data_IF_870197220106
#
_entry.id   IF_870197220106
#
_cell.length_a   1.000
_cell.length_b   1.000
_cell.length_c   1.000
_cell.angle_alpha   90.00
_cell.angle_beta   90.00
_cell.angle_gamma   90.00
#
_symmetry.space_group_name_H-M   'P 1'
#
loop_
_entity.id
_entity.type
_entity.pdbx_description
1 polymer ?
#
# COMPACT_ATOMS: atom_id res chain seq x y z
N UNK A 1 45.11 35.43 -4.02
CA UNK A 1 43.87 34.94 -4.36
C UNK A 1 43.45 33.73 -4.18
N UNK A 2 43.33 33.03 -3.56
CA UNK A 2 43.82 31.73 -2.88
C UNK A 2 42.33 31.25 -2.95
N UNK A 3 41.50 30.39 -4.18
CA UNK A 3 40.58 30.10 -3.23
C UNK A 3 40.35 28.83 -2.68
N UNK A 4 40.00 28.53 -1.62
CA UNK A 4 39.24 27.07 -0.40
C UNK A 4 38.37 26.60 -1.58
N UNK A 5 39.11 25.20 -1.23
CA UNK A 5 38.45 24.02 -1.49
C UNK A 5 37.83 23.58 -0.26
N UNK A 6 36.41 23.59 -0.48
CA UNK A 6 35.51 23.70 0.85
C UNK A 6 34.67 21.96 -0.20
N UNK A 7 35.48 21.58 0.70
CA UNK A 7 35.13 19.62 0.90
C UNK A 7 33.81 19.48 1.30
N UNK A 8 32.70 19.89 0.79
CA UNK A 8 31.20 19.33 1.20
C UNK A 8 31.34 17.48 1.55
N UNK A 9 31.32 17.45 3.18
CA UNK A 9 31.23 16.13 3.71
C UNK A 9 29.64 16.07 3.51
N UNK A 10 29.30 15.46 3.11
CA UNK A 10 27.86 14.53 2.46
C UNK A 10 27.68 13.76 3.88
N UNK A 11 27.03 14.32 4.36
CA UNK A 11 26.18 13.56 5.70
C UNK A 11 25.84 11.94 5.54
N UNK A 12 26.61 11.39 5.98
CA UNK A 12 26.51 9.40 6.08
C UNK A 12 25.08 9.75 6.68
N UNK A 13 24.22 9.57 5.77
CA UNK A 13 22.96 8.70 6.53
C UNK A 13 23.13 7.26 7.25
N UNK A 14 22.64 7.30 8.28
CA UNK A 14 22.91 5.86 9.11
C UNK A 14 22.28 4.87 8.16
N UNK A 15 22.80 4.43 7.38
CA UNK A 15 21.95 2.98 7.10
C UNK A 15 22.06 1.83 7.72
N UNK A 16 20.24 2.27 8.28
CA UNK A 16 19.89 0.90 9.17
C UNK A 16 20.33 -0.41 8.71
N UNK A 17 20.00 -1.50 9.29
CA UNK A 17 20.10 -3.19 8.34
C UNK A 17 19.01 -3.18 7.41
N UNK A 18 19.17 -4.21 6.73
CA UNK A 18 18.14 -4.73 5.77
C UNK A 18 17.10 -5.63 6.91
N UNK A 19 17.34 -6.03 8.08
CA UNK A 19 16.35 -6.61 8.69
C UNK A 19 15.34 -5.47 9.26
N UNK A 20 16.25 -4.06 9.74
CA UNK A 20 15.66 -2.81 10.60
C UNK A 20 14.40 -2.03 9.18
N UNK A 21 14.70 -2.31 8.11
CA UNK A 21 14.48 -1.26 6.79
C UNK A 21 12.93 -2.36 6.45
N UNK A 22 13.19 -3.41 6.55
CA UNK A 22 12.21 -4.40 5.80
C UNK A 22 11.04 -3.73 7.09
N UNK A 23 11.28 -4.51 8.23
CA UNK A 23 10.48 -4.30 9.70
C UNK A 23 9.48 -2.93 9.60
N UNK A 24 10.58 -1.98 9.12
CA UNK A 24 9.64 -0.61 9.12
C UNK A 24 8.97 -0.58 7.92
N UNK A 25 8.93 -0.92 6.60
CA UNK A 25 8.12 -1.26 5.82
C UNK A 25 6.85 -2.60 5.82
N UNK A 26 7.25 -3.56 6.86
CA UNK A 26 5.91 -4.24 7.08
C UNK A 26 5.42 -3.27 8.09
N UNK A 27 6.22 -3.13 9.41
CA UNK A 27 5.09 -2.48 10.10
C UNK A 27 4.61 -0.42 9.40
N UNK A 28 4.90 -0.30 8.56
CA UNK A 28 3.96 0.71 7.96
C UNK A 28 3.02 0.32 7.33
N UNK A 29 2.93 -1.07 6.19
CA UNK A 29 1.87 -2.33 6.31
C UNK A 29 0.71 -2.46 7.36
N UNK A 30 1.13 -2.65 7.89
CA UNK A 30 0.05 -3.12 8.91
C UNK A 30 -0.27 -1.69 9.82
N UNK A 31 -0.09 -0.31 9.92
CA UNK A 31 -0.33 0.81 10.19
C UNK A 31 -1.27 1.16 9.13
N UNK A 32 -1.64 1.10 7.66
CA UNK A 32 -2.14 1.21 6.91
C UNK A 32 -3.37 0.36 6.95
N UNK A 33 -3.54 -1.52 6.86
CA UNK A 33 -4.42 -2.11 7.09
C UNK A 33 -5.42 -1.39 8.13
N UNK A 34 -4.79 -1.19 9.50
CA UNK A 34 -5.38 -0.89 10.53
C UNK A 34 -6.00 0.03 10.73
N UNK A 35 -6.16 1.32 9.95
CA UNK A 35 -6.72 2.42 9.33
C UNK A 35 -7.20 2.56 8.47
N UNK A 36 -7.39 1.09 7.55
CA UNK A 36 -8.45 0.93 6.50
C UNK A 36 -9.67 0.54 7.20
N UNK A 37 -9.20 -0.73 8.15
CA UNK A 37 -9.88 -0.98 9.03
C UNK A 37 -10.97 -0.25 9.72
N UNK A 38 -10.07 0.89 10.47
CA UNK A 38 -11.28 1.81 11.03
C UNK A 38 -11.94 2.26 10.54
N UNK A 39 -11.66 2.70 9.47
CA UNK A 39 -12.58 3.40 7.82
C UNK A 39 -13.59 2.47 7.47
N UNK A 40 -13.64 1.02 7.51
CA UNK A 40 -14.40 0.46 7.26
C UNK A 40 -15.51 0.57 7.97
N UNK A 41 -15.01 0.08 9.34
CA UNK A 41 -16.47 -0.09 10.88
C UNK A 41 -16.88 1.31 10.62
N UNK A 42 -15.92 2.28 10.88
CA UNK A 42 -16.79 3.85 11.00
C UNK A 42 -18.13 3.67 9.43
N UNK A 43 -17.97 3.64 8.25
CA UNK A 43 -18.97 3.33 7.01
C UNK A 43 -20.06 2.40 7.94
N UNK A 44 -19.70 1.25 8.13
CA UNK A 44 -20.74 0.50 8.54
C UNK A 44 -21.68 1.13 10.10
N UNK A 45 -21.30 1.47 10.76
CA UNK A 45 -21.50 2.27 11.78
C UNK A 45 -22.65 3.26 11.43
N UNK A 46 -21.56 4.25 10.62
CA UNK A 46 -22.40 5.50 9.84
C UNK A 46 -24.19 4.81 8.82
N UNK A 47 -23.96 3.66 8.64
CA UNK A 47 -24.74 3.23 7.77
C UNK A 47 -26.07 2.38 8.57
N UNK A 48 -25.94 1.96 9.67
CA UNK A 48 -26.70 1.53 10.65
C UNK A 48 -27.26 2.69 11.66
N UNK A 49 -26.47 3.68 11.67
CA UNK A 49 -27.37 4.50 12.16
C UNK A 49 -28.15 5.69 10.99
N UNK A 50 -28.04 5.79 9.67
CA UNK A 50 -29.26 5.88 9.13
C UNK A 50 -30.66 4.92 8.64
N UNK A 51 -30.30 4.08 8.94
CA UNK A 51 -30.94 2.60 8.94
C UNK A 51 -31.97 3.15 10.03
N UNK A 52 -31.48 3.68 11.25
CA UNK A 52 -32.04 3.65 12.47
C UNK A 52 -32.75 4.49 12.25
N UNK A 53 -32.70 5.85 11.30
CA UNK A 53 -33.43 7.23 11.02
C UNK A 53 -34.74 6.29 10.39
N UNK A 54 -34.12 5.94 9.42
CA UNK A 54 -35.36 5.20 8.10
C UNK A 54 -36.08 4.47 8.41
N UNK A 55 -35.46 3.51 10.01
CA UNK A 55 -36.93 2.59 10.26
C UNK A 55 -37.63 3.00 11.75
N UNK A 56 -37.08 4.17 12.01
CA UNK A 56 -37.92 5.14 12.55
C UNK A 56 -38.82 5.90 12.38
N UNK A 57 -38.64 6.65 11.15
CA UNK A 57 -39.58 7.50 10.08
C UNK A 57 -40.65 6.61 9.98
N UNK A 58 -40.04 5.05 9.48
CA UNK A 58 -41.42 4.42 8.46
C UNK A 58 -42.13 3.60 10.00
N UNK A 59 -41.61 4.02 11.02
CA UNK A 59 -42.82 3.15 11.93
C UNK A 59 -43.78 4.37 12.56
N UNK A 60 -44.06 5.28 11.60
CA UNK A 60 -45.28 6.78 11.91
C UNK A 60 -46.00 6.26 11.47
N UNK A 61 -47.14 6.17 11.85
CA UNK A 61 -48.43 6.17 11.40
C UNK A 61 -48.91 7.09 10.76
N UNK A 62 -49.86 6.47 9.48
CA UNK A 62 -50.09 7.44 8.40
C UNK A 62 -51.63 8.01 8.52
N UNK A 63 -52.09 9.52 8.73
CA UNK A 63 -52.99 10.14 9.61
C UNK A 63 -53.87 11.02 8.21
N UNK A 64 -53.41 10.47 7.16
CA UNK A 64 -53.83 11.25 5.98
C UNK A 64 -55.32 11.28 5.67
N UNK A 65 -55.85 10.02 6.14
CA UNK A 65 -57.18 9.52 5.84
C UNK A 65 -57.96 10.17 6.42
N UNK A 66 -57.41 9.77 7.93
CA UNK A 66 -58.53 10.90 9.19
C UNK A 66 -58.21 11.93 8.76
N UNK A 67 -57.48 13.10 8.23
CA UNK A 67 -57.58 14.32 7.68
C UNK A 67 -58.76 14.65 7.00
N UNK A 68 -58.37 14.00 5.92
CA UNK A 68 -59.48 13.87 4.71
C UNK A 68 -60.75 13.40 5.20
N UNK A 69 -61.17 12.70 5.72
CA UNK A 69 -62.35 12.09 6.18
C UNK A 69 -62.55 13.07 7.18
N UNK A 70 -62.33 14.28 8.05
CA UNK A 70 -62.60 14.85 8.98
C UNK A 70 -62.91 16.49 7.88
N UNK A 71 -61.94 16.56 6.84
CA UNK A 71 -62.49 17.93 5.57
C UNK A 71 -63.66 17.00 5.30
N UNK A 72 -64.22 16.41 4.87
CA UNK A 72 -65.23 15.57 4.05
C UNK A 72 -66.71 16.01 5.29
N UNK A 73 -66.71 15.43 6.43
CA UNK A 73 -67.16 16.04 7.33
C UNK A 73 -67.58 17.32 7.79
N UNK A 74 -66.30 17.85 7.81
CA UNK A 74 -66.66 19.52 8.09
C UNK A 74 -67.55 20.42 6.59
N UNK A 75 -67.29 19.68 5.57
CA UNK A 75 -67.82 20.08 4.02
C UNK A 75 -69.50 19.88 4.38
N UNK A 76 -69.40 18.73 4.83
CA UNK A 76 -71.38 17.71 4.79
C UNK A 76 -71.96 18.51 6.26
N UNK A 77 -71.13 19.30 7.14
CA UNK A 77 -71.75 19.61 8.04
C UNK A 77 -71.91 21.06 7.79
N UNK A 78 -71.13 21.84 7.58
CA UNK A 78 -71.95 23.41 6.74
C UNK A 78 -73.04 23.05 5.56
N UNK A 79 -72.85 22.29 4.80
CA UNK A 79 -73.84 21.71 3.81
C UNK A 79 -75.13 21.74 4.45
N UNK A 80 -75.34 21.01 5.95
CA UNK A 80 -76.39 20.97 6.20
C UNK A 80 -76.74 18.98 6.11
N UNK A 81 -75.82 18.40 5.45
CA UNK A 81 -75.87 16.86 5.53
C UNK A 81 -75.46 16.03 6.61
N UNK A 82 -74.61 16.57 7.47
CA UNK A 82 -74.10 15.79 8.73
C UNK A 82 -74.09 16.48 9.81
N UNK A 83 -74.89 15.94 10.62
CA UNK A 83 -74.70 16.20 12.42
C UNK A 83 -73.70 16.75 12.86
N UNK A 84 -73.75 17.76 13.72
CA UNK A 84 -72.62 17.81 15.12
C UNK A 84 -72.27 16.36 15.97
N UNK A 85 -73.32 15.74 15.97
CA UNK A 85 -73.27 14.59 16.80
C UNK A 85 -71.82 13.70 15.88
N UNK A 86 -72.50 13.25 14.58
CA UNK A 86 -71.03 12.53 13.82
C UNK A 86 -69.77 13.11 13.56
N UNK A 87 -69.61 14.42 13.77
CA UNK A 87 -68.57 14.70 13.80
C UNK A 87 -67.97 14.68 14.99
N UNK A 88 -68.52 15.02 16.34
CA UNK A 88 -68.13 14.74 17.55
C UNK A 88 -67.44 13.17 17.94
N UNK A 89 -68.24 12.27 17.12
CA UNK A 89 -68.10 10.79 17.11
C UNK A 89 -67.04 10.22 16.14
N UNK A 90 -67.00 10.60 15.30
CA UNK A 90 -65.64 10.77 14.18
C UNK A 90 -64.19 11.20 15.20
N UNK A 91 -64.10 12.71 15.69
CA UNK A 91 -63.63 13.08 16.63
C UNK A 91 -62.66 12.10 18.04
N UNK A 92 -63.77 11.59 18.13
CA UNK A 92 -63.83 10.51 19.42
C UNK A 92 -63.18 9.46 18.94
N UNK A 93 -63.52 8.98 17.94
CA UNK A 93 -62.93 7.43 17.47
C UNK A 93 -61.52 7.35 16.62
N UNK A 94 -61.21 8.69 16.61
CA UNK A 94 -60.24 8.90 15.60
C UNK A 94 -58.78 9.67 17.00
N UNK A 95 -59.13 9.58 17.75
CA UNK A 95 -58.31 10.74 18.85
C UNK A 95 -57.33 9.70 19.32
N UNK A 96 -57.52 8.52 19.28
CA UNK A 96 -56.41 7.22 19.48
C UNK A 96 -54.98 7.02 18.01
N UNK A 97 -55.45 7.51 17.64
CA UNK A 97 -54.90 7.05 16.08
C UNK A 97 -53.93 8.65 15.99
N UNK A 98 -54.66 9.86 16.11
CA UNK A 98 -54.12 10.89 16.26
C UNK A 98 -52.64 11.07 17.22
N UNK A 99 -52.88 10.17 18.37
CA UNK A 99 -52.19 9.87 19.83
C UNK A 99 -51.37 9.68 19.43
N UNK A 100 -51.30 8.06 18.36
CA UNK A 100 -50.82 7.38 18.34
C UNK A 100 -49.41 7.94 17.19
N UNK A 101 -49.84 8.30 16.47
CA UNK A 101 -49.15 9.52 15.96
C UNK A 101 -48.72 10.42 15.87
N UNK A 102 -48.85 11.22 16.72
CA UNK A 102 -48.21 12.34 17.75
C UNK A 102 -47.11 11.38 18.48
N UNK A 103 -47.05 10.72 19.19
CA UNK A 103 -46.16 10.13 20.21
C UNK A 103 -45.10 9.03 19.16
N UNK A 104 -45.58 8.64 18.05
CA UNK A 104 -44.57 8.33 16.94
C UNK A 104 -43.38 9.22 16.57
N UNK A 105 -43.96 10.07 16.24
CA UNK A 105 -43.54 10.98 15.52
C UNK A 105 -42.32 11.93 16.72
N UNK A 106 -43.09 12.33 18.08
CA UNK A 106 -42.17 12.99 18.93
C UNK A 106 -40.92 11.65 19.09
N UNK A 107 -41.18 10.38 19.26
CA UNK A 107 -40.45 9.70 19.47
C UNK A 107 -38.87 9.46 18.23
N UNK A 108 -39.82 9.60 17.10
CA UNK A 108 -38.74 9.18 15.82
C UNK A 108 -38.06 10.82 15.77
N UNK A 109 -38.78 12.16 16.20
CA UNK A 109 -37.67 12.96 16.61
C UNK A 109 -36.82 13.04 16.96
N UNK A 110 -36.46 12.45 17.90
CA UNK A 110 -35.34 12.20 19.30
C UNK A 110 -34.71 11.29 18.85
N UNK A 111 -35.16 10.29 18.35
CA UNK A 111 -34.23 9.20 17.52
C UNK A 111 -33.40 9.94 16.55
N UNK A 112 -34.35 10.68 15.51
CA UNK A 112 -33.33 11.26 14.45
C UNK A 112 -32.62 11.87 14.96
N UNK A 113 -33.03 13.29 16.00
CA UNK A 113 -32.13 14.22 16.82
C UNK A 113 -30.77 13.30 16.57
N UNK A 114 -30.42 11.99 17.75
CA UNK A 114 -29.62 11.55 18.47
C UNK A 114 -28.84 11.08 17.61
N UNK A 115 -29.51 10.37 16.42
CA UNK A 115 -28.65 9.68 15.33
C UNK A 115 -27.84 10.97 14.36
N UNK A 116 -28.58 11.79 13.95
CA UNK A 116 -28.14 12.82 12.93
C UNK A 116 -26.60 13.38 13.55
N UNK A 117 -26.55 13.49 15.39
CA UNK A 117 -25.64 14.21 16.06
C UNK A 117 -24.93 12.95 16.05
N UNK A 118 -25.13 11.73 16.44
CA UNK A 118 -23.93 10.60 15.76
C UNK A 118 -23.24 10.66 14.74
N UNK A 119 -24.25 10.54 13.52
CA UNK A 119 -23.37 10.50 12.09
C UNK A 119 -22.17 11.47 11.87
N UNK A 120 -22.79 12.81 12.28
CA UNK A 120 -22.12 13.96 12.26
C UNK A 120 -20.48 14.09 12.80
N UNK A 121 -20.67 13.23 14.29
CA UNK A 121 -19.46 13.01 15.12
C UNK A 121 -18.35 11.93 14.66
N UNK A 122 -19.17 11.06 13.85
CA UNK A 122 -18.53 9.77 13.04
C UNK A 122 -18.27 10.04 11.78
N UNK A 123 -18.55 11.04 10.65
CA UNK A 123 -18.23 11.35 9.61
C UNK A 123 -16.83 12.53 10.12
N UNK A 124 -16.97 13.37 11.01
CA UNK A 124 -15.41 13.77 11.14
C UNK A 124 -14.39 13.06 11.51
N UNK A 125 -14.50 11.68 12.53
CA UNK A 125 -13.74 10.83 12.41
C UNK A 125 -13.35 9.54 11.28
N UNK A 126 -13.92 9.96 10.13
CA UNK A 126 -14.09 9.06 8.78
C UNK A 126 -13.26 10.09 8.24
N UNK A 127 -13.32 11.81 8.02
CA UNK A 127 -12.59 12.17 7.34
C UNK A 127 -10.87 12.01 8.20
N UNK A 128 -10.86 12.04 9.41
CA UNK A 128 -9.88 12.29 10.14
C UNK A 128 -8.87 11.18 9.98
N UNK A 129 -9.43 9.69 9.48
CA UNK A 129 -8.67 8.51 9.47
C UNK A 129 -8.39 8.21 7.61
N UNK A 130 -9.36 9.15 7.10
CA UNK A 130 -9.05 9.29 5.46
C UNK A 130 -7.74 9.93 5.39
N UNK A 131 -7.56 10.86 5.92
CA UNK A 131 -6.17 12.22 5.88
C UNK A 131 -5.46 11.30 6.60
N UNK A 132 -5.54 10.26 7.91
CA UNK A 132 -4.05 9.72 8.10
C UNK A 132 -3.23 8.57 7.59
N UNK A 133 -4.86 7.97 6.41
CA UNK A 133 -4.57 6.91 5.36
C UNK A 133 -3.46 7.92 4.73
N UNK A 134 -4.01 8.69 3.99
CA UNK A 134 -3.46 9.52 2.58
C UNK A 134 -1.75 10.14 3.31
N UNK A 135 -1.86 10.42 4.59
CA UNK A 135 -0.35 10.91 5.20
C UNK A 135 0.29 9.69 5.00
N UNK A 136 0.04 8.62 5.53
CA UNK A 136 0.77 6.83 5.38
C UNK A 136 1.15 6.57 3.80
N UNK A 137 0.12 7.04 2.66
CA UNK A 137 0.41 7.28 1.67
C UNK A 137 1.64 8.09 1.26
N UNK A 138 1.94 9.06 1.58
CA UNK A 138 2.93 10.01 1.35
C UNK A 138 4.46 9.15 1.49
N UNK A 139 4.67 8.04 2.81
CA UNK A 139 5.49 7.69 2.90
C UNK A 139 6.10 6.50 2.47
N UNK A 140 5.05 5.89 1.52
CA UNK A 140 5.57 4.89 0.84
C UNK A 140 6.64 4.73 -0.41
N UNK A 141 6.78 5.39 -1.09
CA UNK A 141 8.09 5.37 -1.79
C UNK A 141 9.52 5.79 -1.20
N UNK A 142 9.35 6.40 0.01
CA UNK A 142 10.42 6.80 0.80
C UNK A 142 11.11 5.61 1.51
N UNK A 143 10.21 5.03 2.10
CA UNK A 143 10.00 3.40 2.69
C UNK A 143 11.18 2.67 1.93
N UNK A 144 9.81 1.98 0.82
CA UNK A 144 10.30 1.48 -0.47
C UNK A 144 11.71 1.67 -0.82
N UNK A 145 12.31 2.91 -1.09
CA UNK A 145 13.35 3.73 -1.56
C UNK A 145 14.41 3.22 -0.74
N UNK A 146 14.22 3.42 0.63
CA UNK A 146 15.38 3.28 1.88
C UNK A 146 15.75 1.51 1.94
N UNK A 147 14.71 0.87 1.72
CA UNK A 147 14.78 -0.86 1.19
C UNK A 147 15.59 -0.99 0.07
N UNK A 148 15.18 -0.56 -0.69
CA UNK A 148 15.98 -1.53 -1.87
C UNK A 148 17.37 -0.81 -1.84
N UNK A 149 17.73 0.56 -1.53
CA UNK A 149 18.88 0.58 -1.32
C UNK A 149 19.82 0.12 -0.73
N UNK A 150 19.10 -0.41 0.93
CA UNK A 150 19.73 -0.95 1.67
C UNK A 150 20.01 -3.25 1.09
N UNK A 151 18.79 -3.04 0.32
CA UNK A 151 19.51 -4.74 -0.73
C UNK A 151 20.61 -4.54 -1.51
N UNK A 152 20.55 -3.45 -2.17
CA UNK A 152 21.39 -2.93 -3.17
C UNK A 152 23.20 -2.87 -2.79
N UNK A 153 23.05 -2.42 -1.57
CA UNK A 153 23.94 -2.54 -0.42
C UNK A 153 24.61 -3.43 -0.17
N UNK A 154 23.72 -4.22 0.58
CA UNK A 154 23.99 -6.01 0.80
C UNK A 154 24.51 -6.51 -0.21
N UNK A 155 23.58 -6.65 -1.20
CA UNK A 155 24.21 -7.07 -2.45
C UNK A 155 25.58 -6.59 -3.53
N UNK A 156 25.88 -5.44 -3.03
CA UNK A 156 26.89 -4.91 -3.35
C UNK A 156 28.33 -5.65 -2.40
N UNK A 157 27.93 -5.37 -1.13
CA UNK A 157 28.97 -5.92 -0.13
C UNK A 157 29.40 -7.18 -0.26
N UNK A 158 28.17 -8.16 -0.57
CA UNK A 158 28.32 -9.87 -1.42
C UNK A 158 28.89 -9.93 -2.19
N UNK A 159 29.29 -9.19 -3.17
CA UNK A 159 29.55 -8.46 -4.73
C UNK A 159 31.19 -8.63 -4.53
N UNK A 160 31.50 -7.65 -3.57
CA UNK A 160 32.71 -7.47 -3.32
C UNK A 160 33.73 -8.25 -2.71
N UNK A 161 32.95 -9.09 -1.94
CA UNK A 161 33.84 -10.38 -1.46
C UNK A 161 33.73 -11.54 -2.86
N UNK A 162 32.99 -11.52 -3.22
CA UNK A 162 33.04 -12.40 -4.09
C UNK A 162 34.10 -12.54 -5.00
N UNK A 163 34.37 -10.77 -5.72
CA UNK A 163 35.39 -10.16 -6.12
C UNK A 163 36.85 -10.27 -5.81
N UNK A 164 36.94 -10.38 -4.54
CA UNK A 164 38.33 -10.64 -4.19
C UNK A 164 38.87 -11.73 -3.85
N UNK A 165 37.52 -13.19 -3.87
CA UNK A 165 37.90 -14.79 -4.00
C UNK A 165 38.20 -14.86 -5.08
N UNK A 166 37.94 -13.94 -6.61
CA UNK A 166 37.52 -13.78 -7.51
C UNK A 166 39.39 -13.74 -7.44
N UNK A 167 39.56 -12.64 -7.46
CA UNK A 167 41.13 -12.41 -7.25
C UNK A 167 42.01 -12.94 -6.80
N UNK A 168 41.71 -13.33 -5.72
CA UNK A 168 42.92 -15.08 -4.80
C UNK A 168 42.61 -15.98 -5.75
N UNK A 169 41.85 -16.26 -6.61
CA UNK A 169 42.13 -17.25 -7.41
C UNK A 169 42.87 -16.98 -8.83
N UNK A 170 43.06 -15.74 -9.28
CA UNK A 170 43.49 -15.43 -9.96
C UNK A 170 44.61 -15.17 -10.16
N UNK A 171 45.26 -14.96 -8.49
CA UNK A 171 46.75 -14.65 -8.27
C UNK A 171 47.31 -15.76 -8.65
N UNK A 172 46.52 -17.06 -7.72
CA UNK A 172 47.20 -18.10 -7.62
C UNK A 172 47.33 -18.93 -8.85
N UNK A 173 47.06 -19.07 -9.99
CA UNK A 173 46.36 -19.47 -10.99
C UNK A 173 47.84 -18.72 -11.76
N UNK A 174 48.11 -17.45 -11.89
CA UNK A 174 49.28 -16.79 -12.15
C UNK A 174 50.40 -16.93 -11.59
N UNK A 175 50.60 -17.46 -10.31
CA UNK A 175 51.75 -17.92 -9.80
C UNK A 175 52.11 -19.27 -10.13
N UNK A 176 50.93 -20.12 -10.30
CA UNK A 176 51.43 -21.35 -10.67
C UNK A 176 51.76 -21.00 -12.28
N UNK A 177 51.17 -20.57 -13.37
CA UNK A 177 52.09 -20.27 -14.71
C UNK A 177 53.48 -19.71 -14.32
N UNK A 178 53.43 -18.70 -13.47
CA UNK A 178 54.87 -18.40 -13.43
C UNK A 178 55.97 -19.64 -12.92
N UNK A 179 55.26 -20.10 -11.88
CA UNK A 179 56.26 -21.28 -11.40
C UNK A 179 56.55 -22.14 -12.47
N UNK A 180 55.61 -22.45 -13.29
CA UNK A 180 55.48 -23.64 -14.18
C UNK A 180 56.98 -22.95 -15.46
N UNK A 181 56.50 -22.13 -15.95
CA UNK A 181 57.41 -21.20 -16.74
C UNK A 181 58.94 -21.74 -15.91
N UNK A 182 59.37 -21.00 -14.82
CA UNK A 182 60.29 -21.12 -14.13
C UNK A 182 61.01 -22.33 -13.84
N UNK A 183 60.22 -23.36 -13.53
CA UNK A 183 60.44 -24.91 -13.58
C UNK A 183 60.78 -25.72 -15.76
N UNK A 184 60.17 -24.95 -16.57
CA UNK A 184 60.17 -25.52 -18.12
C UNK A 184 59.25 -26.78 -18.10
N UNK A 185 58.33 -26.80 -17.45
CA UNK A 185 57.08 -27.36 -17.68
C UNK A 185 56.45 -27.26 -18.60
N UNK A 186 56.28 -28.06 -19.54
CA UNK A 186 55.08 -28.18 -20.56
C UNK A 186 53.89 -27.86 -20.65
N UNK A 187 53.22 -26.88 -21.15
CA UNK A 187 51.86 -26.62 -20.37
C UNK A 187 51.03 -28.05 -21.04
N UNK A 188 50.09 -28.49 -20.10
CA UNK A 188 49.02 -29.61 -20.01
C UNK A 188 47.71 -29.06 -19.57
N UNK A 189 46.26 -29.35 -20.24
CA UNK A 189 44.84 -28.34 -19.63
C UNK A 189 44.85 -28.01 -20.48
N UNK A 190 43.68 -26.96 -19.87
CA UNK A 190 42.52 -26.25 -19.87
C UNK A 190 43.47 -24.55 -20.53
N UNK A 191 44.61 -24.80 -20.89
CA UNK A 191 45.61 -23.88 -21.62
C UNK A 191 46.10 -23.86 -22.89
N UNK A 192 45.53 -24.83 -23.31
CA UNK A 192 45.73 -25.68 -25.03
C UNK A 192 46.06 -24.38 -26.05
N UNK A 193 46.45 -23.27 -25.90
CA UNK A 193 46.73 -22.39 -26.26
C UNK A 193 47.96 -22.45 -26.20
N UNK A 194 48.93 -22.05 -27.36
CA UNK A 194 50.60 -22.02 -27.17
C UNK A 194 50.97 -20.56 -26.11
N UNK A 195 49.93 -19.72 -25.83
CA UNK A 195 50.16 -18.72 -24.89
C UNK A 195 49.20 -18.13 -23.98
N UNK A 196 50.07 -18.96 -22.34
CA UNK A 196 49.07 -17.94 -21.32
C UNK A 196 48.16 -18.92 -21.27
N UNK A 197 47.76 -19.20 -19.62
CA UNK A 197 46.48 -19.34 -19.32
C UNK A 197 45.47 -18.48 -19.40
N UNK A 198 44.84 -18.72 -20.14
CA UNK A 198 43.89 -17.73 -20.83
C UNK A 198 42.57 -18.17 -19.81
N UNK A 199 42.08 -16.35 -18.92
CA UNK A 199 41.01 -16.53 -18.17
C UNK A 199 40.06 -15.70 -18.28
N UNK A 200 38.85 -16.82 -18.29
CA UNK A 200 37.23 -16.18 -18.32
C UNK A 200 37.51 -14.17 -18.01
N UNK A 201 36.88 -13.80 -18.61
CA UNK A 201 36.04 -12.24 -18.58
C UNK A 201 34.77 -11.86 -18.38
N UNK A 202 34.91 -10.73 -17.23
CA UNK A 202 33.63 -10.06 -16.95
C UNK A 202 33.41 -8.96 -17.70
N UNK A 203 32.67 -8.48 -18.68
CA UNK A 203 32.18 -7.43 -19.83
C UNK A 203 31.23 -6.47 -18.75
N UNK A 204 31.66 -6.26 -17.89
CA UNK A 204 30.52 -4.89 -17.18
C UNK A 204 30.90 -3.44 -17.76
N UNK A 205 29.77 -2.65 -17.90
CA UNK A 205 29.85 -1.61 -18.10
C UNK A 205 30.59 -1.00 -17.16
N UNK A 206 30.87 -0.89 -16.01
CA UNK A 206 31.83 -0.28 -14.97
C UNK A 206 33.33 -0.69 -15.39
N UNK A 207 33.40 -1.81 -15.84
CA UNK A 207 35.00 -2.34 -15.91
C UNK A 207 35.40 -1.14 -17.58
N UNK A 208 36.18 0.02 -17.56
CA UNK A 208 36.88 0.84 -18.16
C UNK A 208 37.68 0.21 -19.01
N UNK A 209 37.27 -0.41 -20.18
CA UNK A 209 38.79 -0.45 -20.91
C UNK A 209 38.78 -1.82 -21.36
N UNK A 210 38.15 -2.56 -21.20
CA UNK A 210 38.31 -4.23 -21.84
C UNK A 210 36.72 -4.65 -22.64
N UNK A 211 37.18 -3.78 -24.05
CA UNK A 211 35.94 -4.07 -25.00
C UNK A 211 36.95 -6.15 -25.76
N UNK A 212 36.61 -7.00 -25.18
CA UNK A 212 36.29 -7.82 -25.61
C UNK A 212 35.07 -7.87 -26.28
N UNK A 213 34.83 -8.22 -27.58
CA UNK A 213 33.55 -8.28 -28.43
C UNK A 213 32.41 -9.47 -26.74
N UNK A 214 31.38 -9.12 -26.54
CA UNK A 214 30.37 -9.85 -25.95
C UNK A 214 30.33 -11.15 -26.04
N UNK A 215 30.42 -11.57 -27.43
CA UNK A 215 30.61 -13.20 -27.69
C UNK A 215 31.63 -13.60 -27.66
N UNK A 216 32.75 -13.32 -27.23
CA UNK A 216 33.73 -13.49 -27.17
C UNK A 216 33.79 -15.34 -26.27
N UNK A 217 34.37 -16.80 -26.70
CA UNK A 217 34.29 -17.24 -25.82
C UNK A 217 35.13 -17.25 -24.46
N UNK A 218 35.86 -16.42 -24.24
CA UNK A 218 36.18 -16.53 -22.64
C UNK A 218 35.37 -15.61 -21.77
N UNK A 219 34.47 -14.65 -22.47
CA UNK A 219 33.68 -13.70 -21.67
C UNK A 219 32.36 -14.90 -20.99
N UNK A 220 32.46 -14.93 -19.44
CA UNK A 220 31.33 -15.70 -18.99
C UNK A 220 30.41 -14.87 -18.89
N UNK A 221 30.54 -13.44 -18.71
CA UNK A 221 29.13 -12.82 -18.31
C UNK A 221 29.45 -11.40 -19.01
N UNK A 222 28.27 -10.40 -19.31
CA UNK A 222 28.22 -9.06 -19.84
C UNK A 222 26.78 -8.94 -19.67
N UNK A 223 26.75 -7.29 -19.70
CA UNK A 223 25.28 -6.55 -18.95
C UNK A 223 24.77 -6.69 -20.51
N UNK A 224 25.31 -6.97 -21.49
CA UNK A 224 24.60 -6.84 -23.32
C UNK A 224 23.85 -8.43 -23.31
N UNK A 225 24.51 -9.24 -22.87
CA UNK A 225 24.31 -10.93 -22.88
C UNK A 225 23.02 -10.72 -21.66
N UNK A 226 23.00 -10.52 -20.61
CA UNK A 226 22.12 -10.76 -19.05
C UNK A 226 21.08 -9.28 -19.91
N UNK A 227 20.73 -8.45 -20.52
CA UNK A 227 19.52 -7.82 -21.27
C UNK A 227 19.16 -9.00 -22.58
N UNK A 228 19.94 -9.20 -23.19
CA UNK A 228 19.40 -10.12 -24.13
C UNK A 228 19.42 -11.41 -23.88
N UNK A 229 19.70 -12.13 -23.01
CA UNK A 229 19.38 -13.57 -22.38
C UNK A 229 17.50 -13.53 -21.59
N UNK A 230 17.14 -12.03 -20.83
CA UNK A 230 16.64 -12.18 -20.19
C UNK A 230 16.92 -11.88 -18.62
N UNK A 231 17.77 -12.70 -18.04
CA UNK A 231 18.72 -12.74 -16.73
C UNK A 231 18.07 -11.33 -15.99
N UNK A 232 18.17 -10.21 -17.25
CA UNK A 232 17.64 -9.45 -15.64
C UNK A 232 16.58 -9.02 -15.67
N UNK A 233 15.31 -9.82 -16.42
CA UNK A 233 14.04 -9.74 -16.03
C UNK A 233 13.95 -10.34 -15.14
N UNK A 234 14.54 -12.22 -15.03
CA UNK A 234 14.64 -12.64 -14.39
C UNK A 234 14.54 -12.72 -12.60
N UNK A 235 15.98 -11.95 -12.66
CA UNK A 235 16.64 -11.28 -11.61
C UNK A 235 15.55 -10.22 -10.92
N UNK A 236 14.74 -9.08 -11.56
CA UNK A 236 13.56 -8.46 -11.09
C UNK A 236 13.13 -9.51 -10.48
N UNK A 237 12.45 -10.26 -11.36
CA UNK A 237 11.14 -11.25 -10.80
C UNK A 237 11.21 -12.06 -9.50
N UNK A 238 12.78 -12.59 -9.62
CA UNK A 238 13.26 -13.39 -8.44
C UNK A 238 13.35 -12.04 -7.18
N UNK A 239 13.63 -11.14 -7.35
CA UNK A 239 13.60 -10.07 -6.06
C UNK A 239 12.21 -9.46 -5.74
N UNK A 240 11.46 -9.35 -6.29
CA UNK A 240 10.01 -9.22 -6.72
C UNK A 240 9.44 -10.18 -5.57
N UNK A 241 9.81 -11.52 -6.08
CA UNK A 241 9.25 -12.60 -5.69
C UNK A 241 9.66 -12.66 -3.70
N UNK A 242 10.92 -12.54 -4.11
CA UNK A 242 11.82 -12.77 -2.57
C UNK A 242 11.15 -11.62 -1.30
N UNK A 243 10.75 -10.05 -2.17
CA UNK A 243 10.40 -9.00 -1.31
C UNK A 243 8.82 -9.75 -0.75
N UNK A 244 7.57 -10.33 -2.01
CA UNK A 244 6.76 -10.47 -1.72
C UNK A 244 6.79 -11.73 -0.56
N UNK A 245 7.75 -12.92 -0.60
CA UNK A 245 8.01 -13.39 0.67
C UNK A 245 7.95 -13.00 1.90
N UNK A 246 8.92 -11.94 1.49
CA UNK A 246 8.88 -11.18 3.05
C UNK A 246 8.05 -10.66 3.79
N UNK A 247 7.06 -10.17 3.23
CA UNK A 247 5.49 -9.99 3.19
C UNK A 247 5.73 -8.46 2.58
N UNK A 248 6.24 -8.16 1.61
CA UNK A 248 6.39 -6.47 1.54
C UNK A 248 5.05 -6.36 -0.06
N UNK A 249 4.32 -5.75 0.55
CA UNK A 249 3.19 -6.06 -0.19
C UNK A 249 3.06 -4.47 -1.04
N UNK A 250 3.38 -3.18 -0.51
CA UNK A 250 3.57 -2.06 -1.53
C UNK A 250 3.99 -1.80 -3.12
N UNK A 251 4.83 -2.78 -3.83
CA UNK A 251 5.17 -2.87 -4.77
C UNK A 251 4.42 -2.72 -6.02
#
# INVERSE_FOLDING_TARGET
MTQENKILVGTRRKVSKPDESLAAVIAHQVAISDIEDVISNLDRIIVAKNNEIAASEAAIPKIDHLIIAREDLLAGAAAGLVTDGELKEFDSNSEAEREAHRVALAHSKVVSGDANQAIKGLQRKLRGAEEQLHLLHTKDHDLLRDLLIQLAESAGEKYVQATQDVKKHYLQILALENLSRVLHLKPTGFTKSSAEITLPSFNLASCKGVYQAANSPDVIFSDFLAHLTGATDEALQETMTALHESGVTLI
#
